data_IF_258365890171
#
_entry.id   IF_258365890171
#
_cell.length_a   1.000
_cell.length_b   1.000
_cell.length_c   1.000
_cell.angle_alpha   90.00
_cell.angle_beta   90.00
_cell.angle_gamma   90.00
#
_symmetry.space_group_name_H-M   'P 1'
#
loop_
_entity.id
_entity.type
_entity.pdbx_description
1 polymer ?
#
# COMPACT_ATOMS: atom_id res chain seq x y z
N UNK A 1 33.36 -40.32 56.95
CA UNK A 1 32.12 -40.63 55.70
C UNK A 1 30.91 -39.35 56.40
N UNK A 2 31.17 -38.30 55.20
CA UNK A 2 30.27 -37.19 54.87
C UNK A 2 29.31 -37.60 53.33
N UNK A 3 27.73 -37.62 54.23
CA UNK A 3 27.13 -38.03 52.89
C UNK A 3 25.78 -36.65 52.82
N UNK A 4 26.32 -35.66 52.26
CA UNK A 4 25.46 -35.00 51.60
C UNK A 4 23.84 -34.90 51.56
N UNK A 5 23.44 -34.08 51.88
CA UNK A 5 21.69 -33.68 52.06
C UNK A 5 21.39 -33.10 50.49
N UNK A 6 20.60 -33.26 49.66
CA UNK A 6 20.22 -32.63 48.55
C UNK A 6 19.08 -31.41 48.94
N UNK A 7 19.13 -30.40 48.26
CA UNK A 7 18.96 -28.97 48.46
C UNK A 7 18.02 -29.40 47.45
N UNK A 8 16.62 -27.76 47.85
CA UNK A 8 15.24 -27.69 47.23
C UNK A 8 15.44 -27.19 45.82
N UNK A 9 14.80 -27.76 44.61
CA UNK A 9 14.31 -27.31 43.68
C UNK A 9 13.36 -26.41 43.94
N UNK A 10 13.57 -25.27 43.51
CA UNK A 10 13.02 -23.81 43.14
C UNK A 10 12.47 -23.48 41.07
N UNK A 11 11.49 -22.92 41.12
CA UNK A 11 11.16 -22.73 39.97
C UNK A 11 11.27 -22.28 38.90
N UNK A 12 11.60 -22.67 37.75
CA UNK A 12 12.58 -22.39 36.20
C UNK A 12 11.59 -20.86 35.80
N UNK A 13 12.67 -20.11 35.15
CA UNK A 13 12.63 -18.31 35.08
C UNK A 13 11.89 -18.50 33.77
N UNK A 14 10.98 -17.47 33.96
CA UNK A 14 10.14 -17.23 32.59
C UNK A 14 10.74 -16.80 31.18
N UNK A 15 10.59 -17.34 30.32
CA UNK A 15 11.50 -16.47 28.92
C UNK A 15 10.96 -15.36 29.30
N UNK A 16 12.32 -14.25 28.80
CA UNK A 16 11.94 -12.68 28.60
C UNK A 16 11.37 -12.49 27.44
N UNK A 17 10.92 -11.16 27.06
CA UNK A 17 10.64 -10.94 25.53
C UNK A 17 11.63 -10.19 24.84
N UNK A 18 12.42 -10.96 24.16
CA UNK A 18 13.22 -10.45 23.24
C UNK A 18 12.72 -9.23 22.53
N UNK A 19 13.36 -8.24 22.91
CA UNK A 19 13.66 -7.29 22.35
C UNK A 19 14.91 -7.18 21.17
N UNK A 20 14.56 -7.68 20.19
CA UNK A 20 15.53 -7.51 19.18
C UNK A 20 14.93 -7.27 17.99
N UNK A 21 14.75 -5.58 17.56
CA UNK A 21 15.91 -5.07 16.75
C UNK A 21 16.39 -5.08 15.10
N UNK A 22 15.26 -4.41 14.83
CA UNK A 22 15.52 -4.58 13.44
C UNK A 22 16.44 -4.68 13.19
N UNK A 23 16.60 -5.48 11.03
CA UNK A 23 17.46 -4.91 10.34
C UNK A 23 17.04 -4.77 8.74
N UNK A 24 16.65 -3.48 8.43
CA UNK A 24 17.31 -2.88 7.30
C UNK A 24 16.88 -3.52 5.95
N UNK A 25 15.64 -2.57 5.24
CA UNK A 25 16.25 -2.70 3.86
C UNK A 25 14.86 -2.50 3.02
N UNK A 26 14.08 -1.47 3.22
CA UNK A 26 13.36 -0.32 1.97
C UNK A 26 12.20 0.25 2.39
N UNK A 27 13.10 1.09 3.21
CA UNK A 27 12.04 3.06 3.58
C UNK A 27 12.10 3.76 2.28
N UNK A 28 11.64 3.51 1.20
CA UNK A 28 11.38 4.34 -0.17
C UNK A 28 9.70 4.27 -0.36
N UNK A 29 8.98 3.53 0.37
CA UNK A 29 7.43 3.94 0.40
C UNK A 29 6.80 4.75 0.16
N UNK A 30 6.85 5.52 -0.49
CA UNK A 30 6.47 6.97 -0.91
C UNK A 30 5.72 7.93 0.79
N UNK A 31 7.01 8.69 1.42
CA UNK A 31 5.95 9.12 2.08
C UNK A 31 5.86 10.87 1.92
N UNK A 32 4.28 10.88 1.62
CA UNK A 32 3.88 11.88 2.27
C UNK A 32 2.31 12.06 2.48
N UNK A 33 2.05 12.11 3.57
CA UNK A 33 1.61 13.06 4.83
C UNK A 33 -0.58 13.21 4.24
N UNK A 34 -0.59 11.59 4.59
CA UNK A 34 -2.17 11.79 5.34
C UNK A 34 -2.20 10.20 5.75
N UNK A 35 -2.14 9.85 7.10
CA UNK A 35 -2.53 8.54 7.52
C UNK A 35 -3.64 8.42 8.35
N UNK A 36 -4.86 7.97 7.35
CA UNK A 36 -6.43 7.81 8.54
C UNK A 36 -6.38 6.53 8.32
N UNK A 37 -5.05 5.47 8.58
CA UNK A 37 -5.47 4.08 9.05
C UNK A 37 -5.06 3.68 10.19
N UNK A 38 -6.44 3.47 10.50
CA UNK A 38 -7.11 3.60 12.43
C UNK A 38 -6.43 2.02 12.58
N UNK A 39 -5.44 1.84 13.93
CA UNK A 39 -4.87 0.55 14.79
C UNK A 39 -6.28 -0.05 14.93
N UNK A 40 -6.97 -1.34 14.61
CA UNK A 40 -7.86 -1.89 15.07
C UNK A 40 -6.78 -2.83 16.49
N UNK A 41 -7.78 -2.53 17.55
CA UNK A 41 -6.77 -2.89 18.93
C UNK A 41 -5.42 -2.54 19.14
N UNK A 42 -4.81 -1.85 18.51
CA UNK A 42 -3.71 -1.26 18.69
C UNK A 42 -2.46 -2.06 17.87
N UNK A 43 -2.76 -3.07 17.00
CA UNK A 43 -1.93 -4.07 16.10
C UNK A 43 -2.27 -3.76 15.12
N UNK A 44 -1.16 -3.46 14.51
CA UNK A 44 -0.45 -3.44 13.03
C UNK A 44 -1.03 -4.33 11.74
N UNK A 45 -2.21 -5.14 12.45
CA UNK A 45 -2.59 -6.14 11.47
C UNK A 45 -4.24 -6.38 10.96
N UNK A 46 -4.27 -6.56 10.31
CA UNK A 46 -6.15 -6.71 9.38
C UNK A 46 -6.31 -7.80 8.90
N UNK A 47 -7.41 -8.23 9.25
CA UNK A 47 -8.08 -9.31 8.36
C UNK A 47 -8.15 -8.37 6.89
N UNK A 48 -8.59 -9.16 5.53
CA UNK A 48 -8.96 -9.33 4.16
C UNK A 48 -10.35 -8.06 4.36
N UNK A 49 -10.95 -8.13 5.51
CA UNK A 49 -12.59 -7.88 5.37
C UNK A 49 -12.40 -6.16 5.78
N UNK A 50 -11.49 -6.24 6.55
CA UNK A 50 -11.19 -4.76 7.39
C UNK A 50 -10.31 -3.87 6.30
N UNK A 51 -9.31 -4.93 5.86
CA UNK A 51 -8.74 -4.09 4.57
C UNK A 51 -9.96 -3.60 3.47
N UNK A 52 -10.65 -4.32 2.87
CA UNK A 52 -11.72 -4.16 2.34
C UNK A 52 -12.20 -3.54 2.56
N UNK A 53 -13.05 -2.90 3.52
CA UNK A 53 -13.56 -1.45 4.14
C UNK A 53 -12.60 -0.64 4.59
N UNK A 54 -11.36 -0.49 4.84
CA UNK A 54 -10.49 0.65 4.70
C UNK A 54 -10.31 0.89 3.44
N UNK A 55 -9.53 0.26 2.43
CA UNK A 55 -9.24 0.53 1.05
C UNK A 55 -10.53 0.97 -0.21
N UNK A 56 -12.06 -0.06 0.57
CA UNK A 56 -12.91 0.30 -0.77
C UNK A 56 -12.65 -0.63 -1.67
N UNK A 57 -11.71 -1.60 -1.53
CA UNK A 57 -11.64 -2.50 -2.57
C UNK A 57 -12.56 -3.55 -2.23
N UNK A 58 -12.72 -4.55 -3.22
CA UNK A 58 -13.85 -5.76 -2.95
C UNK A 58 -12.91 -6.89 -2.73
N UNK A 59 -13.20 -7.91 -1.24
CA UNK A 59 -12.55 -9.07 -1.16
C UNK A 59 -11.81 -9.92 -2.28
N UNK A 60 -12.61 -9.65 -3.43
CA UNK A 60 -12.51 -10.37 -4.66
C UNK A 60 -10.92 -10.16 -5.23
N UNK A 61 -10.83 -8.30 -5.49
CA UNK A 61 -10.27 -7.54 -5.88
C UNK A 61 -8.89 -7.46 -4.99
N UNK A 62 -8.82 -7.42 -3.94
CA UNK A 62 -7.54 -7.91 -2.64
C UNK A 62 -6.85 -9.50 -3.35
N UNK A 63 -7.63 -10.58 -3.12
CA UNK A 63 -7.65 -11.63 -3.29
C UNK A 63 -6.27 -11.87 -5.22
N UNK A 64 -7.19 -11.10 -5.68
CA UNK A 64 -6.51 -11.09 -7.45
C UNK A 64 -5.66 -10.17 -7.42
N UNK A 65 -5.09 -9.28 -6.39
CA UNK A 65 -4.01 -8.61 -6.80
C UNK A 65 -2.56 -9.31 -6.02
N UNK A 66 -3.29 -10.00 -4.97
CA UNK A 66 -2.25 -11.49 -4.46
C UNK A 66 -2.11 -12.34 -5.40
N UNK A 67 -2.96 -12.88 -6.41
CA UNK A 67 -2.60 -13.84 -7.16
C UNK A 67 -2.03 -13.18 -8.52
N UNK A 68 -1.73 -11.88 -8.64
CA UNK A 68 -1.32 -11.64 -10.10
C UNK A 68 0.04 -11.43 -9.23
N UNK A 69 0.61 -11.44 -7.84
CA UNK A 69 2.03 -10.78 -7.83
C UNK A 69 2.01 -9.57 -7.19
N UNK A 70 1.22 -8.63 -7.38
CA UNK A 70 0.95 -6.92 -7.27
C UNK A 70 1.30 -6.96 -5.79
N UNK A 71 0.83 -7.69 -4.86
CA UNK A 71 1.14 -7.55 -3.25
C UNK A 71 2.37 -8.61 -3.20
N UNK A 72 3.03 -8.28 -2.00
CA UNK A 72 4.08 -9.07 -1.55
C UNK A 72 3.28 -9.99 -0.86
N UNK A 73 4.18 -11.54 -0.43
CA UNK A 73 3.48 -12.27 0.36
C UNK A 73 2.92 -11.80 1.52
N UNK A 74 1.40 -11.66 1.47
CA UNK A 74 0.72 -11.30 2.43
C UNK A 74 0.82 -12.43 3.90
N UNK A 75 1.44 -11.88 5.32
CA UNK A 75 1.43 -12.76 6.49
C UNK A 75 0.32 -13.62 6.53
N UNK A 76 0.41 -15.05 7.16
CA UNK A 76 -1.02 -15.99 7.70
C UNK A 76 -0.54 -16.09 9.25
N UNK A 77 -1.87 -15.74 9.88
CA UNK A 77 -1.99 -16.40 11.57
C UNK A 77 -1.48 -17.59 11.32
N UNK A 78 -1.59 -18.13 12.59
CA UNK A 78 -1.27 -19.31 12.86
C UNK A 78 -2.79 -20.49 12.75
N UNK A 79 -4.07 -19.28 12.74
CA UNK A 79 -5.26 -20.37 12.12
C UNK A 79 -5.62 -20.29 10.48
N UNK A 80 -4.29 -19.90 9.63
CA UNK A 80 -4.33 -19.88 8.00
C UNK A 80 -4.81 -18.38 7.52
N UNK A 81 -5.27 -17.71 8.44
CA UNK A 81 -5.90 -16.08 7.74
C UNK A 81 -5.05 -15.07 7.34
N UNK A 82 -5.04 -14.88 6.37
CA UNK A 82 -4.37 -13.60 5.94
C UNK A 82 -4.53 -12.71 6.82
N UNK A 83 -3.05 -12.02 6.89
CA UNK A 83 -2.86 -10.92 7.81
C UNK A 83 -2.11 -9.48 6.87
N UNK A 84 -2.79 -8.60 6.60
CA UNK A 84 -1.88 -7.43 6.21
C UNK A 84 -2.01 -6.53 7.52
N UNK A 85 -0.78 -5.74 6.62
CA UNK A 85 0.07 -5.14 7.79
C UNK A 85 -0.18 -3.44 7.36
N UNK A 86 0.22 -2.34 7.85
CA UNK A 86 0.35 -1.14 7.57
C UNK A 86 0.67 -0.87 6.61
N UNK A 87 2.35 -1.80 6.11
CA UNK A 87 2.96 -1.58 4.69
C UNK A 87 1.87 -1.95 3.95
N UNK A 88 1.19 -3.26 4.22
CA UNK A 88 0.63 -3.40 2.61
C UNK A 88 -0.52 -2.18 2.49
N UNK A 89 -1.03 -1.83 3.40
CA UNK A 89 -2.52 -0.55 2.89
C UNK A 89 -1.81 0.60 2.67
N UNK A 90 -0.39 0.95 2.76
CA UNK A 90 0.38 2.18 2.27
C UNK A 90 0.62 1.50 0.87
N UNK A 91 1.11 0.67 0.60
CA UNK A 91 0.92 0.03 -0.82
C UNK A 91 -0.41 -0.20 -1.48
N UNK A 92 -1.05 -0.39 -0.62
CA UNK A 92 -2.42 -0.78 -1.51
C UNK A 92 -2.80 0.83 -1.90
N UNK A 93 -2.60 1.97 -1.35
CA UNK A 93 -3.00 3.24 -1.51
C UNK A 93 -2.28 3.54 -2.73
N UNK A 94 -0.84 3.32 -2.64
CA UNK A 94 0.13 3.64 -3.58
C UNK A 94 -0.24 3.27 -4.84
N UNK A 95 -0.63 1.47 -5.46
CA UNK A 95 -1.64 0.97 -6.40
C UNK A 95 -2.64 1.43 -6.79
N UNK A 96 -3.45 2.37 -5.78
CA UNK A 96 -5.00 2.69 -6.19
C UNK A 96 -4.61 4.11 -6.65
N UNK A 97 -3.60 4.88 -6.51
CA UNK A 97 -2.64 5.95 -6.92
C UNK A 97 -2.52 5.43 -8.63
N UNK A 98 -1.72 4.81 -8.71
CA UNK A 98 -1.05 4.11 -10.12
C UNK A 98 -2.28 4.09 -10.95
N UNK A 99 -3.58 3.04 -10.20
CA UNK A 99 -4.62 3.04 -11.09
C UNK A 99 -5.38 4.22 -11.45
N UNK A 100 -5.68 5.01 -10.83
CA UNK A 100 -6.30 6.34 -11.35
C UNK A 100 -5.51 7.38 -12.41
N UNK A 101 -4.21 6.76 -12.43
CA UNK A 101 -3.64 8.03 -13.80
C UNK A 101 -3.74 6.75 -14.91
N UNK A 102 -4.44 5.91 -15.10
CA UNK A 102 -4.88 4.87 -16.09
C UNK A 102 -3.47 3.72 -16.18
N UNK A 103 -2.77 3.81 -15.23
CA UNK A 103 -1.39 2.58 -15.56
C UNK A 103 -1.95 1.35 -15.99
N UNK A 104 -1.57 0.58 -16.67
CA UNK A 104 -2.02 -0.74 -16.95
C UNK A 104 -1.49 -2.05 -15.62
N UNK A 105 -2.43 -2.66 -15.39
CA UNK A 105 -2.03 -3.51 -14.13
C UNK A 105 -0.73 -4.78 -14.44
N UNK A 106 -0.71 -4.44 -16.06
CA UNK A 106 0.73 -5.11 -16.25
C UNK A 106 2.15 -4.33 -15.64
N UNK A 107 2.04 -3.11 -16.31
CA UNK A 107 3.18 -2.26 -15.75
C UNK A 107 3.09 -2.03 -14.05
N UNK A 108 2.13 -2.00 -13.02
CA UNK A 108 1.89 -2.29 -11.54
C UNK A 108 2.21 -3.25 -11.22
N UNK A 109 2.21 -4.58 -11.64
CA UNK A 109 3.17 -6.32 -11.94
C UNK A 109 4.77 -5.67 -11.80
N UNK A 110 5.23 -4.92 -13.13
CA UNK A 110 6.43 -5.00 -13.23
C UNK A 110 7.06 -4.13 -12.10
N UNK A 111 6.21 -2.95 -11.76
CA UNK A 111 6.75 -2.63 -10.69
C UNK A 111 7.11 -3.18 -9.53
N UNK A 112 5.73 -4.10 -8.84
CA UNK A 112 6.17 -4.83 -7.94
C UNK A 112 7.23 -6.18 -7.72
N UNK A 113 7.42 -6.58 -9.11
CA UNK A 113 8.59 -7.34 -9.68
C UNK A 113 10.10 -6.50 -9.25
N UNK A 114 10.09 -5.82 -9.97
CA UNK A 114 11.88 -4.48 -9.33
C UNK A 114 11.24 -4.26 -8.54
N UNK A 115 10.48 -3.79 -7.50
CA UNK A 115 10.46 -3.70 -6.08
C UNK A 115 11.35 -4.80 -4.86
N UNK A 116 10.76 -6.18 -5.43
CA UNK A 116 11.11 -7.21 -4.89
C UNK A 116 12.09 -7.64 -5.15
N UNK A 117 13.23 -7.38 -6.22
CA UNK A 117 14.18 -7.36 -6.74
C UNK A 117 15.69 -6.41 -5.81
N UNK A 118 15.12 -6.05 -5.21
CA UNK A 118 15.48 -4.76 -4.47
C UNK A 118 16.37 -3.90 -5.08
N UNK A 119 18.06 -3.30 -4.62
CA UNK A 119 17.71 -1.86 -4.50
C UNK A 119 18.31 -1.73 -6.22
N UNK A 120 19.14 -2.47 -6.54
CA UNK A 120 19.82 -2.22 -8.39
C UNK A 120 18.74 -1.64 -8.70
N UNK A 121 17.37 -2.32 -8.83
CA UNK A 121 16.45 -1.58 -9.65
C UNK A 121 15.51 -0.16 -9.53
N UNK A 122 16.86 0.39 -8.78
CA UNK A 122 15.80 2.04 -8.65
C UNK A 122 15.87 2.33 -9.68
N UNK A 123 17.04 2.55 -10.46
CA UNK A 123 16.57 3.18 -11.87
C UNK A 123 15.53 2.92 -12.92
N UNK A 124 15.36 1.41 -12.89
CA UNK A 124 13.95 1.39 -13.56
C UNK A 124 12.77 1.51 -13.13
N UNK A 125 12.42 1.23 -11.88
CA UNK A 125 11.89 1.53 -10.85
C UNK A 125 11.23 3.40 -11.59
N UNK A 126 12.08 4.32 -11.43
CA UNK A 126 12.32 5.63 -11.02
C UNK A 126 11.67 5.84 -12.51
N UNK A 127 12.28 5.33 -14.29
CA UNK A 127 11.83 5.76 -15.03
C UNK A 127 10.54 5.58 -15.56
N UNK A 128 9.95 3.86 -14.62
CA UNK A 128 8.44 3.86 -14.96
C UNK A 128 7.47 4.96 -14.29
N UNK A 129 8.08 5.61 -13.11
CA UNK A 129 7.60 6.22 -12.34
C UNK A 129 7.68 7.95 -13.42
N UNK A 130 8.92 7.94 -13.58
CA UNK A 130 8.75 9.12 -14.46
C UNK A 130 7.78 9.31 -15.72
N UNK A 131 7.63 8.21 -16.29
CA UNK A 131 7.13 7.83 -17.76
C UNK A 131 5.61 8.19 -17.32
N UNK A 132 5.29 7.39 -16.04
CA UNK A 132 4.11 7.86 -15.62
C UNK A 132 3.37 9.52 -15.10
N UNK A 133 4.42 9.97 -14.91
CA UNK A 133 4.18 11.41 -14.16
C UNK A 133 3.96 11.99 -15.27
N UNK A 134 5.04 11.89 -16.75
CA UNK A 134 4.83 12.59 -17.86
C UNK A 134 3.43 12.39 -18.50
N UNK A 135 2.90 11.20 -18.95
CA UNK A 135 1.56 10.36 -19.08
C UNK A 135 0.19 11.57 -18.32
N UNK A 136 0.69 11.89 -16.65
CA UNK A 136 -0.41 12.28 -16.25
C UNK A 136 -0.30 13.85 -16.42
N UNK A 137 1.10 14.65 -16.81
CA UNK A 137 0.78 15.87 -16.89
C UNK A 137 0.02 15.92 -18.32
N UNK A 138 0.38 15.41 -19.25
CA UNK A 138 -0.28 15.35 -20.63
C UNK A 138 -1.57 15.52 -20.35
N UNK A 139 -2.30 14.15 -19.51
CA UNK A 139 -3.99 14.33 -19.09
C UNK A 139 -4.27 15.12 -18.58
N UNK A 140 -3.73 15.77 -17.85
CA UNK A 140 -4.19 17.31 -17.01
C UNK A 140 -3.94 18.35 -17.62
N UNK A 141 -3.05 18.57 -18.84
CA UNK A 141 -3.76 19.67 -19.81
C UNK A 141 -4.49 19.34 -20.70
N UNK A 142 -4.74 18.30 -21.10
CA UNK A 142 -5.97 18.14 -21.91
C UNK A 142 -7.20 18.29 -21.44
N UNK A 143 -7.49 18.07 -20.32
CA UNK A 143 -8.43 18.14 -19.46
C UNK A 143 -8.75 19.64 -18.99
N UNK A 144 -7.48 20.27 -18.78
CA UNK A 144 -7.48 21.90 -18.71
C UNK A 144 -8.15 22.46 -20.07
N UNK A 145 -7.73 22.04 -21.18
CA UNK A 145 -7.74 22.39 -22.43
C UNK A 145 -8.88 22.04 -22.86
N UNK A 146 -9.93 20.81 -22.52
CA UNK A 146 -11.34 20.65 -22.56
C UNK A 146 -12.54 21.42 -21.28
N UNK A 147 -11.97 21.89 -20.46
CA UNK A 147 -12.60 22.39 -19.51
C UNK A 147 -12.85 23.64 -20.23
N UNK A 148 -11.60 24.59 -20.24
CA UNK A 148 -11.98 25.79 -21.01
C UNK A 148 -12.82 26.50 -22.05
N UNK A 149 -13.23 24.67 -22.92
CA UNK A 149 -14.32 24.81 -24.12
C UNK A 149 -15.90 24.92 -23.10
N UNK A 150 -15.44 24.09 -22.59
CA UNK A 150 -16.91 24.05 -21.53
C UNK A 150 -17.50 25.12 -20.90
N UNK A 151 -16.57 25.66 -20.24
CA UNK A 151 -16.71 26.87 -19.77
C UNK A 151 -16.72 27.78 -20.55
N UNK A 152 -16.33 28.34 -21.55
CA UNK A 152 -16.96 29.08 -22.69
C UNK A 152 -18.22 28.87 -22.86
N UNK A 153 -18.77 27.50 -23.12
CA UNK A 153 -20.06 27.07 -24.07
C UNK A 153 -21.00 28.04 -23.02
N UNK A 154 -20.57 27.66 -21.81
CA UNK A 154 -21.50 27.55 -20.98
C UNK A 154 -22.04 29.05 -20.22
N UNK A 155 -20.72 30.03 -20.84
CA UNK A 155 -21.04 31.55 -20.37
C UNK A 155 -21.70 31.91 -21.55
N UNK A 156 -21.68 31.10 -23.08
CA UNK A 156 -22.84 31.73 -24.47
C UNK A 156 -23.82 31.65 -23.94
N UNK A 157 -24.13 30.16 -22.81
CA UNK A 157 -25.47 30.30 -23.31
C UNK A 157 -26.48 30.64 -22.07
N UNK A 158 -25.55 31.28 -20.90
CA UNK A 158 -25.87 31.98 -19.72
C UNK A 158 -26.19 33.59 -20.25
N UNK A 159 -25.16 34.07 -21.05
CA UNK A 159 -25.39 35.36 -21.76
C UNK A 159 -26.84 35.38 -22.66
N UNK A 160 -26.83 34.17 -23.44
CA UNK A 160 -28.11 34.36 -24.33
C UNK A 160 -29.57 34.16 -23.64
N UNK A 161 -29.79 33.07 -22.57
CA UNK A 161 -30.95 33.13 -21.41
C UNK A 161 -31.30 34.51 -20.93
N UNK A 162 -30.51 34.94 -20.38
CA UNK A 162 -30.69 36.57 -20.03
C UNK A 162 -30.81 37.70 -20.91
N UNK A 163 -30.59 37.39 -22.24
CA UNK A 163 -30.96 38.32 -23.17
C UNK A 163 -32.79 38.11 -23.88
N UNK A 164 -33.38 37.09 -23.30
CA UNK A 164 -34.59 37.12 -23.75
C UNK A 164 -36.00 36.96 -22.78
#
# INVERSE_FOLDING_TARGET
MTLTQPAPTAPAPAPAADTTGDPTGDEDLCASVDRPHPRPHGRDLYSISEVAAHTGLSVHTLRWYERIGLMPHIGRSHTGQRRYTNRDLEWLAFVGKLRLTGMAVADMVRYADLVRQGDHTYPERRALLVATREDVRRRIAELHSTLSVLDFKIDLYSTEEHRS
#
